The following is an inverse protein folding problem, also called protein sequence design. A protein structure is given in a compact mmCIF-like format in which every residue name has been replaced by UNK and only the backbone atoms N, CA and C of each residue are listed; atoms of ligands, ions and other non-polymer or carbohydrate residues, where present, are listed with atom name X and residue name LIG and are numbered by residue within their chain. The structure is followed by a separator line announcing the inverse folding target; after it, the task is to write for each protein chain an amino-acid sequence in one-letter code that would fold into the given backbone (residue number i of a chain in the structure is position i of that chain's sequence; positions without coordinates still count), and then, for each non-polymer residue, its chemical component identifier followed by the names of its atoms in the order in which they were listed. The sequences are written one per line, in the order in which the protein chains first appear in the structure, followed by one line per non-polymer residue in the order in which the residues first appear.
data_IF_527085606107
#
_entry.id   IF_527085606107
#
_cell.length_a   1.000
_cell.length_b   1.000
_cell.length_c   1.000
_cell.angle_alpha   90.00
_cell.angle_beta   90.00
_cell.angle_gamma   90.00
#
_symmetry.space_group_name_H-M   'P 1'
#
loop_
_entity.id
_entity.type
_entity.pdbx_description
1 polymer ?
#
# COMPACT_ATOMS: atom_id res chain seq x y z
N UNK A 1 16.25 -10.94 -10.62
CA UNK A 1 15.27 -10.06 -10.20
C UNK A 1 15.60 -10.51 -8.47
N UNK A 2 16.16 -9.74 -7.88
CA UNK A 2 16.91 -9.39 -6.98
C UNK A 2 15.65 -9.37 -5.50
N UNK A 3 15.78 -10.83 -4.96
CA UNK A 3 15.26 -11.34 -3.48
C UNK A 3 15.51 -10.38 -2.24
N UNK A 4 16.79 -9.12 -2.38
CA UNK A 4 16.33 -8.35 -1.30
C UNK A 4 15.70 -7.10 -1.52
N UNK A 5 15.41 -6.94 -2.82
CA UNK A 5 14.45 -5.75 -2.62
C UNK A 5 12.80 -5.86 -2.54
N UNK A 6 12.85 -7.49 -2.50
CA UNK A 6 11.50 -7.83 -2.35
C UNK A 6 11.21 -7.89 -0.73
N UNK A 7 12.56 -7.82 -0.32
CA UNK A 7 12.21 -7.37 1.30
C UNK A 7 12.11 -6.30 1.78
N UNK A 8 12.96 -5.13 0.89
CA UNK A 8 13.06 -3.88 1.67
C UNK A 8 11.44 -3.08 1.49
N UNK A 9 10.91 -4.22 -0.10
CA UNK A 9 9.44 -3.69 -0.18
C UNK A 9 8.75 -3.96 0.85
N UNK A 10 8.84 -5.34 1.46
CA UNK A 10 8.13 -5.91 2.42
C UNK A 10 7.85 -4.57 3.81
N UNK A 11 9.01 -4.87 4.46
CA UNK A 11 9.46 -3.87 5.06
C UNK A 11 8.32 -2.06 5.24
N UNK A 12 8.92 -1.42 3.78
CA UNK A 12 8.14 -0.14 3.65
C UNK A 12 6.54 -0.01 3.46
N UNK A 13 6.21 -1.55 2.99
CA UNK A 13 4.75 -1.77 3.11
C UNK A 13 4.22 -1.94 4.43
N UNK A 14 4.99 -2.62 5.64
CA UNK A 14 4.52 -3.06 7.00
C UNK A 14 4.80 -1.85 7.63
N UNK A 15 5.65 -0.95 7.26
CA UNK A 15 5.46 0.69 7.95
C UNK A 15 4.29 1.31 7.68
N UNK A 16 4.02 0.77 6.43
CA UNK A 16 2.79 2.13 5.83
C UNK A 16 1.54 0.70 6.06
N UNK A 17 0.98 -0.21 7.04
CA UNK A 17 0.37 -1.14 7.68
C UNK A 17 -0.65 -1.83 6.72
N UNK A 18 0.56 -2.30 5.37
CA UNK A 18 -0.02 -2.87 4.81
C UNK A 18 0.42 -4.69 4.33
N UNK A 19 -0.60 -5.32 5.37
CA UNK A 19 -0.47 -6.79 5.80
C UNK A 19 0.17 -7.42 4.30
N UNK A 20 -0.80 -7.11 3.40
CA UNK A 20 -0.61 -7.84 2.06
C UNK A 20 -0.16 -7.03 0.59
N UNK A 21 1.05 -7.64 0.53
CA UNK A 21 1.21 -6.84 -1.18
C UNK A 21 0.98 -7.52 -2.22
N UNK A 22 0.61 -7.24 -3.14
CA UNK A 22 0.16 -8.10 -4.70
C UNK A 22 0.43 -7.22 -6.15
N UNK A 23 1.61 -7.62 -6.83
CA UNK A 23 1.86 -7.59 -7.59
C UNK A 23 1.25 -7.68 -8.71
N UNK A 24 -0.08 -7.58 -9.86
CA UNK A 24 -0.89 -8.16 -10.75
C UNK A 24 -0.97 -7.18 -11.56
N UNK A 25 -0.82 -7.59 -13.27
CA UNK A 25 -1.50 -6.98 -14.51
C UNK A 25 -0.83 -5.22 -14.40
N UNK A 26 0.08 -5.18 -14.09
CA UNK A 26 0.99 -3.41 -14.40
C UNK A 26 0.47 -2.96 -12.76
N UNK A 27 0.13 -3.45 -11.58
CA UNK A 27 -0.28 -3.03 -10.74
C UNK A 27 0.07 -3.48 -9.45
N UNK A 28 0.19 -2.53 -8.80
CA UNK A 28 0.54 -3.41 -7.14
C UNK A 28 -0.78 -2.80 -6.62
N UNK A 29 -1.25 -3.89 -5.37
CA UNK A 29 -2.08 -3.75 -4.51
C UNK A 29 -1.67 -3.99 -3.11
N UNK A 30 -1.81 -3.52 -2.24
CA UNK A 30 -1.93 -3.24 -0.95
C UNK A 30 -2.75 -3.30 -0.33
N UNK A 31 -3.08 -4.28 0.66
CA UNK A 31 -4.03 -4.71 2.07
C UNK A 31 -3.68 -4.18 3.33
N UNK A 32 -4.62 -3.48 3.35
CA UNK A 32 -4.32 -2.78 5.14
C UNK A 32 -4.85 -3.96 5.95
N UNK A 33 -4.16 -3.44 6.93
CA UNK A 33 -5.12 -4.11 8.19
C UNK A 33 -5.98 -4.81 8.32
N UNK A 34 -6.60 -5.83 8.87
CA UNK A 34 -8.49 -6.07 8.24
C UNK A 34 -8.95 -5.59 9.45
N UNK A 35 -8.27 -5.28 10.63
CA UNK A 35 -9.12 -4.22 11.54
C UNK A 35 -9.14 -3.05 11.67
N UNK A 36 -10.51 -2.63 11.33
CA UNK A 36 -10.88 -1.01 11.38
C UNK A 36 -10.74 -0.67 12.39
N UNK A 37 -10.55 -0.94 12.92
CA UNK A 37 -11.19 -0.36 14.46
C UNK A 37 -9.47 -0.09 15.28
N UNK A 38 -8.19 -1.12 14.46
CA UNK A 38 -6.78 -0.94 15.04
C UNK A 38 -6.64 0.87 15.11
N UNK A 39 -5.79 0.99 15.98
CA UNK A 39 -4.76 2.54 16.22
C UNK A 39 -4.09 2.93 15.42
N UNK A 40 -3.68 1.39 14.25
CA UNK A 40 -2.84 1.97 12.88
C UNK A 40 -4.33 2.81 11.56
N UNK A 41 -5.24 2.77 11.75
CA UNK A 41 -6.19 3.46 11.18
C UNK A 41 -6.29 5.11 11.44
N UNK A 42 -5.89 5.58 12.89
CA UNK A 42 -6.00 6.23 13.71
C UNK A 42 -4.43 6.99 13.61
N UNK A 43 -3.36 6.14 13.08
CA UNK A 43 -1.77 6.79 13.04
C UNK A 43 -1.68 7.60 12.09
N UNK A 44 -0.75 8.39 12.41
CA UNK A 44 0.01 9.62 11.33
C UNK A 44 0.44 8.82 10.17
N UNK A 45 1.27 8.08 9.74
CA UNK A 45 1.72 6.76 8.65
C UNK A 45 -0.16 6.18 7.77
N UNK A 46 -1.12 5.70 8.47
CA UNK A 46 -2.37 5.97 7.63
C UNK A 46 -2.79 7.38 7.41
N UNK A 47 -2.61 8.54 7.89
CA UNK A 47 -2.79 9.86 7.33
C UNK A 47 -2.14 10.16 6.66
N UNK A 48 -0.67 10.19 6.00
CA UNK A 48 0.25 10.32 5.28
C UNK A 48 -0.16 9.53 3.85
N UNK A 49 -0.55 8.59 4.00
CA UNK A 49 -0.87 7.09 3.22
C UNK A 49 -2.21 7.99 2.24
N UNK A 50 -3.17 8.29 3.18
CA UNK A 50 -4.30 9.01 2.64
C UNK A 50 -4.06 10.38 2.19
N UNK A 51 -3.28 11.36 2.31
CA UNK A 51 -2.87 12.44 2.00
C UNK A 51 -2.11 12.20 0.55
N UNK A 52 -1.26 11.29 0.51
CA UNK A 52 -0.14 10.73 -0.95
C UNK A 52 -2.09 10.53 -1.70
N UNK A 53 -2.54 9.49 -1.78
CA UNK A 53 -3.89 9.01 -2.46
C UNK A 53 -4.72 10.34 -2.68
N UNK A 54 -4.94 10.98 -2.55
CA UNK A 54 -5.61 12.47 -2.52
C UNK A 54 -4.65 13.37 -3.21
N UNK A 55 -3.29 13.80 -3.29
CA UNK A 55 -2.47 14.12 -4.12
C UNK A 55 -2.04 13.84 -5.38
N UNK A 56 -2.08 12.27 -5.36
CA UNK A 56 -2.02 11.85 -6.58
C UNK A 56 -3.18 10.67 -7.19
N UNK A 57 -4.40 11.11 -7.88
CA UNK A 57 -5.29 10.15 -7.78
C UNK A 57 -5.57 9.53 -9.29
N UNK A 58 -4.47 10.13 -10.19
CA UNK A 58 -3.96 9.39 -11.31
C UNK A 58 -3.46 8.14 -11.09
N UNK A 59 -2.17 8.35 -10.16
CA UNK A 59 -1.28 7.48 -9.99
C UNK A 59 -1.78 5.84 -8.95
N UNK A 60 -2.65 6.78 -7.93
CA UNK A 60 -3.30 5.09 -6.93
C UNK A 60 -4.61 6.00 -6.56
N UNK A 61 -5.12 4.89 -6.05
CA UNK A 61 -6.55 4.86 -5.73
C UNK A 61 -6.27 3.97 -4.29
N UNK A 62 -7.47 4.38 -3.30
CA UNK A 62 -7.90 3.55 -2.06
C UNK A 62 -9.48 3.39 -2.28
N UNK A 63 -9.69 1.98 -1.93
CA UNK A 63 -10.71 1.38 -1.88
C UNK A 63 -11.49 0.97 -0.68
N UNK A 64 -12.41 0.52 -0.04
CA UNK A 64 -13.04 -0.45 0.74
C UNK A 64 -13.73 -1.45 -0.33
N UNK A 65 -12.96 -2.80 0.54
CA UNK A 65 -13.23 -4.25 -0.51
C UNK A 65 -14.62 -5.01 0.46
N UNK A 66 -15.61 -5.40 0.50
CA UNK A 66 -15.87 -6.91 1.26
C UNK A 66 -14.97 -7.88 1.17
N UNK A 67 -14.54 -8.77 2.00
CA UNK A 67 -13.54 -9.90 2.14
C UNK A 67 -14.70 -10.64 2.86
N UNK A 68 -14.31 -12.16 2.81
CA UNK A 68 -15.05 -13.30 3.48
C UNK A 68 -14.65 -12.85 5.10
N UNK A 69 -13.78 -12.39 5.62
CA UNK A 69 -13.67 -11.62 7.18
C UNK A 69 -13.99 -9.96 7.05
N UNK A 70 -14.66 -9.62 6.69
CA UNK A 70 -14.98 -7.94 6.71
C UNK A 70 -14.94 -7.35 5.51
N UNK A 71 -15.04 -5.77 5.72
CA UNK A 71 -14.47 -4.94 5.07
C UNK A 71 -13.04 -4.69 5.39
N UNK A 72 -12.27 -4.07 4.53
CA UNK A 72 -11.17 -4.23 3.71
C UNK A 72 -10.41 -3.35 3.20
N UNK A 73 -9.30 -2.21 3.45
CA UNK A 73 -9.03 -1.31 2.67
C UNK A 73 -7.84 -1.74 1.77
N UNK A 74 -8.04 -1.04 0.52
CA UNK A 74 -7.01 -1.60 -0.36
C UNK A 74 -6.15 -0.59 -1.21
N UNK A 75 -5.08 0.12 -1.20
CA UNK A 75 -4.48 0.60 -2.02
C UNK A 75 -4.25 -0.03 -2.88
N UNK A 76 -4.18 1.09 -4.27
CA UNK A 76 -4.02 0.44 -5.59
C UNK A 76 -3.28 1.40 -6.58
N UNK A 77 -2.18 1.14 -6.48
CA UNK A 77 -1.39 1.98 -7.53
C UNK A 77 -1.04 1.69 -9.20
N UNK A 78 -1.51 2.29 -9.94
CA UNK A 78 -1.55 2.18 -11.59
C UNK A 78 0.12 1.75 -11.93
N UNK A 79 0.83 1.19 -13.24
CA UNK A 79 1.47 1.30 -13.75
C UNK A 79 3.08 0.58 -13.18
N UNK A 80 3.17 -0.36 -11.99
CA UNK A 80 4.06 -0.65 -11.38
C UNK A 80 4.31 -1.96 -11.67
N UNK A 81 5.17 -2.19 -12.76
CA UNK A 81 5.73 -3.30 -13.26
C UNK A 81 7.34 -3.89 -12.68
N UNK A 82 7.85 -3.88 -11.85
CA UNK A 82 9.13 -3.58 -11.18
C UNK A 82 8.51 -3.73 -9.74
N UNK A 83 9.33 -4.17 -9.04
CA UNK A 83 9.79 -4.47 -7.57
C UNK A 83 10.15 -2.64 -7.15
N UNK A 84 11.45 -2.69 -8.17
CA UNK A 84 12.00 -1.51 -8.16
C UNK A 84 11.23 0.15 -8.08
N UNK A 85 10.43 -0.48 -8.67
CA UNK A 85 8.86 1.01 -9.34
C UNK A 85 8.33 1.31 -7.72
N UNK A 86 7.91 -0.52 -7.85
CA UNK A 86 6.98 0.19 -6.25
C UNK A 86 8.02 0.42 -5.16
N UNK A 87 9.32 0.20 -4.98
CA UNK A 87 10.05 0.81 -3.83
C UNK A 87 10.15 2.61 -4.22
N UNK A 88 10.25 2.71 -5.50
CA UNK A 88 10.51 4.04 -5.27
C UNK A 88 8.90 4.95 -5.13
N UNK A 89 8.00 4.23 -5.45
CA UNK A 89 6.38 5.09 -5.19
C UNK A 89 6.35 5.21 -3.88
N UNK A 90 6.50 4.09 -2.93
CA UNK A 90 6.15 3.89 -1.47
C UNK A 90 7.12 4.89 -0.91
N UNK A 91 8.71 4.86 -1.32
CA UNK A 91 9.30 5.79 -0.59
C UNK A 91 9.16 7.33 0.05
N UNK A 92 8.51 7.59 -1.09
CA UNK A 92 8.36 9.57 -0.66
C UNK A 92 7.39 8.99 0.49
N UNK A 93 6.21 8.37 0.26
CA UNK A 93 5.02 8.63 1.69
C UNK A 93 5.64 7.92 2.81
N UNK A 94 7.31 7.69 3.23
CA UNK A 94 7.64 7.67 4.66
C UNK A 94 8.14 8.59 5.35
N UNK A 95 8.44 9.43 4.11
CA UNK A 95 9.67 10.74 4.44
C UNK A 95 8.88 11.86 4.95
#
# INVERSE_FOLDING_TARGET
VDLLDSVRLKWIATKMGIEKLIMKKGKLIGYFIQDQQSAFYQSEDFTKVLQFVQTHPKDCTMKQKETRKGLRLLVTFNNIKSVKQAVNILKPILH
#
